data_IF_578536505164
#
_entry.id   IF_578536505164
#
_cell.length_a   1.000
_cell.length_b   1.000
_cell.length_c   1.000
_cell.angle_alpha   90.00
_cell.angle_beta   90.00
_cell.angle_gamma   90.00
#
_symmetry.space_group_name_H-M   'P 1'
#
loop_
_entity.id
_entity.type
_entity.pdbx_description
1 polymer ?
#
# COMPACT_ATOMS: atom_id res chain seq x y z
N UNK A 1 -15.24 -1.36 4.28
CA UNK A 1 -14.62 -2.69 4.81
C UNK A 1 -13.45 -2.40 4.21
N UNK A 2 -12.69 -3.19 4.68
CA UNK A 2 -10.91 -2.82 4.31
C UNK A 2 -10.45 -3.92 4.23
N UNK A 3 -10.25 -4.68 2.40
CA UNK A 3 -9.17 -5.29 2.16
C UNK A 3 -8.09 -5.45 2.12
N UNK A 4 -7.41 -6.65 2.34
CA UNK A 4 -5.81 -6.25 2.32
C UNK A 4 -5.41 -7.93 0.85
N UNK A 5 -4.78 -7.25 -0.01
CA UNK A 5 -4.35 -8.54 -1.01
C UNK A 5 -2.77 -8.78 -0.97
N UNK A 6 -2.61 -10.08 -0.37
CA UNK A 6 -1.09 -10.52 0.11
C UNK A 6 -0.51 -11.09 -1.37
N UNK A 7 0.60 -11.20 -1.72
CA UNK A 7 1.06 -12.18 -2.89
C UNK A 7 2.74 -11.68 -3.19
N UNK A 8 2.73 -12.40 -3.57
CA UNK A 8 4.09 -12.40 -4.28
C UNK A 8 4.28 -11.59 -5.65
N UNK A 9 5.34 -10.91 -6.03
CA UNK A 9 5.30 -10.07 -7.07
C UNK A 9 5.44 -10.92 -8.50
N UNK A 10 4.14 -10.35 -9.64
CA UNK A 10 4.62 -11.12 -10.76
C UNK A 10 3.21 -12.23 -10.91
N UNK A 11 2.24 -12.17 -9.48
CA UNK A 11 1.56 -13.48 -9.13
C UNK A 11 0.33 -13.32 -9.69
N UNK A 12 -0.16 -12.14 -10.63
CA UNK A 12 -1.15 -11.64 -10.91
C UNK A 12 -1.83 -11.24 -9.75
N UNK A 13 -1.39 -10.15 -8.71
CA UNK A 13 -2.56 -9.81 -8.45
C UNK A 13 -3.08 -8.53 -7.91
N UNK A 14 -2.54 -7.33 -9.53
CA UNK A 14 -3.04 -6.47 -9.74
C UNK A 14 -4.23 -7.02 -10.20
N UNK A 15 -4.16 -7.45 -11.62
CA UNK A 15 -5.29 -8.55 -11.98
C UNK A 15 -6.30 -9.10 -11.07
N UNK A 16 -6.23 -9.43 -10.02
CA UNK A 16 -7.05 -10.13 -8.84
C UNK A 16 -7.55 -8.75 -8.32
N UNK A 17 -6.75 -7.63 -7.70
CA UNK A 17 -7.65 -6.47 -7.06
C UNK A 17 -8.96 -6.04 -8.22
N UNK A 18 -8.40 -6.01 -9.16
CA UNK A 18 -9.73 -5.38 -10.38
C UNK A 18 -10.86 -6.12 -10.57
N UNK A 19 -10.44 -7.55 -10.74
CA UNK A 19 -11.83 -8.42 -10.49
C UNK A 19 -12.43 -8.14 -9.21
N UNK A 20 -11.88 -8.25 -8.20
CA UNK A 20 -12.61 -8.22 -6.96
C UNK A 20 -13.27 -7.07 -6.49
N UNK A 21 -12.84 -5.53 -7.49
CA UNK A 21 -13.33 -4.67 -7.46
C UNK A 21 -15.10 -4.55 -8.16
N UNK A 22 -14.50 -4.85 -8.99
CA UNK A 22 -15.84 -5.68 -10.35
C UNK A 22 -16.23 -5.99 -9.41
N UNK A 23 -16.36 -7.50 -9.00
CA UNK A 23 -17.15 -8.26 -8.05
C UNK A 23 -17.60 -7.31 -6.88
N UNK A 24 -17.17 -6.94 -6.50
CA UNK A 24 -17.74 -6.15 -5.16
C UNK A 24 -18.87 -4.68 -5.76
N UNK A 25 -18.71 -4.10 -6.91
CA UNK A 25 -19.22 -3.04 -6.99
C UNK A 25 -20.65 -3.73 -7.61
N UNK A 26 -20.66 -4.83 -7.72
CA UNK A 26 -22.11 -5.39 -8.44
C UNK A 26 -22.65 -6.63 -7.50
N UNK A 27 -22.00 -6.11 -5.95
CA UNK A 27 -22.69 -7.27 -5.30
C UNK A 27 -23.95 -6.40 -4.60
N UNK A 28 -24.30 -7.04 -4.05
CA UNK A 28 -25.38 -6.63 -2.88
C UNK A 28 -24.99 -5.27 -2.03
N UNK A 29 -23.47 -5.96 -1.24
CA UNK A 29 -22.93 -5.28 0.15
C UNK A 29 -22.44 -4.34 -0.70
N UNK A 30 -21.96 -3.92 -2.29
CA UNK A 30 -21.02 -3.01 -2.41
C UNK A 30 -21.94 -2.05 -3.29
N UNK A 31 -22.99 -2.69 -4.00
CA UNK A 31 -23.89 -1.93 -4.29
C UNK A 31 -24.43 -0.16 -3.77
N UNK A 32 -24.18 0.86 -4.65
CA UNK A 32 -23.89 2.05 -4.27
C UNK A 32 -22.91 2.70 -3.15
N UNK A 33 -21.98 1.98 -3.05
CA UNK A 33 -20.54 2.18 -2.52
C UNK A 33 -19.56 2.34 -3.77
N UNK A 34 -18.48 3.18 -3.38
CA UNK A 34 -17.19 3.39 -4.34
C UNK A 34 -15.97 2.19 -3.60
N UNK A 35 -15.99 1.71 -4.69
CA UNK A 35 -14.49 0.91 -4.35
C UNK A 35 -13.60 1.82 -4.64
N UNK A 36 -12.41 1.61 -4.08
CA UNK A 36 -10.76 2.06 -4.31
C UNK A 36 -10.03 1.04 -4.08
N UNK A 37 -8.74 1.40 -5.06
CA UNK A 37 -7.58 0.31 -4.51
C UNK A 37 -6.32 1.22 -4.27
N UNK A 38 -5.44 0.85 -3.34
CA UNK A 38 -4.13 1.47 -3.35
C UNK A 38 -3.18 0.15 -3.08
N UNK A 39 -2.00 1.07 -4.08
CA UNK A 39 -1.03 0.12 -4.01
C UNK A 39 0.19 0.52 -2.88
N UNK A 40 1.48 -0.03 -2.74
CA UNK A 40 1.91 0.45 -1.77
C UNK A 40 3.44 0.32 -2.48
N UNK A 41 4.08 1.23 -2.75
CA UNK A 41 3.83 2.86 -2.16
C UNK A 41 2.83 2.81 -3.58
N UNK A 42 2.37 3.58 -3.52
CA UNK A 42 1.70 4.76 -4.00
C UNK A 42 -0.09 4.96 -3.20
N UNK A 43 -1.20 5.39 -4.86
CA UNK A 43 -2.75 5.77 -4.41
C UNK A 43 -2.43 6.96 -3.70
N UNK A 44 -1.71 7.75 -2.79
CA UNK A 44 -1.74 9.19 -2.53
C UNK A 44 -0.42 9.78 -2.78
N UNK A 45 -0.63 11.41 -2.75
CA UNK A 45 0.08 12.04 -3.36
C UNK A 45 1.65 11.79 -3.14
N UNK A 46 1.09 11.55 -1.76
CA UNK A 46 2.87 11.56 -1.13
C UNK A 46 3.05 9.40 -1.74
N UNK A 47 2.86 9.16 -1.37
CA UNK A 47 2.72 7.55 -2.00
C UNK A 47 3.43 7.73 -3.39
N UNK A 48 2.85 8.67 -4.04
CA UNK A 48 3.63 9.35 -5.63
C UNK A 48 4.59 9.27 -5.96
N UNK A 49 5.27 10.46 -5.17
CA UNK A 49 6.15 11.47 -4.84
C UNK A 49 7.17 10.42 -4.71
N UNK A 50 6.86 9.73 -4.00
CA UNK A 50 8.11 8.56 -3.22
C UNK A 50 8.39 7.38 -4.17
N UNK A 51 7.43 6.91 -4.82
CA UNK A 51 7.82 6.39 -5.90
C UNK A 51 8.75 6.42 -6.81
N UNK A 52 8.24 7.46 -7.22
CA UNK A 52 9.31 8.87 -8.04
C UNK A 52 10.62 8.73 -7.72
N UNK A 53 10.81 8.81 -6.51
CA UNK A 53 11.79 8.47 -5.47
C UNK A 53 12.83 7.29 -5.90
N UNK A 54 11.94 6.37 -5.26
CA UNK A 54 12.80 4.84 -5.90
C UNK A 54 12.94 4.66 -6.91
N UNK A 55 12.35 5.08 -8.11
CA UNK A 55 12.60 4.72 -9.19
C UNK A 55 13.99 5.73 -10.07
N UNK A 56 14.49 6.87 -8.89
CA UNK A 56 15.78 7.57 -8.96
C UNK A 56 16.96 6.99 -9.03
N UNK A 57 18.07 8.19 -9.78
CA UNK A 57 19.07 7.23 -9.21
C UNK A 57 19.79 8.00 -7.61
N UNK A 58 18.78 9.04 -7.29
CA UNK A 58 19.60 8.98 -5.72
C UNK A 58 19.53 8.24 -4.77
N UNK A 59 21.22 8.11 -4.32
CA UNK A 59 21.40 6.64 -3.54
C UNK A 59 20.87 7.22 -2.08
N UNK A 60 20.14 5.69 -1.31
CA UNK A 60 19.89 5.72 -0.48
C UNK A 60 20.01 4.50 0.09
N UNK A 61 20.07 4.67 1.52
CA UNK A 61 20.50 2.98 2.54
C UNK A 61 18.87 2.24 2.81
N UNK A 62 19.20 1.27 2.92
CA UNK A 62 17.96 0.49 3.18
C UNK A 62 16.85 0.83 4.25
N UNK A 63 17.82 1.76 5.48
CA UNK A 63 17.31 1.81 6.56
C UNK A 63 16.64 3.52 6.26
N UNK A 64 17.07 4.02 4.73
CA UNK A 64 16.12 5.10 4.52
C UNK A 64 15.16 4.90 3.55
N UNK A 65 15.04 4.36 3.07
CA UNK A 65 13.79 3.54 2.37
C UNK A 65 12.75 2.65 3.25
N UNK A 66 13.43 2.14 4.38
CA UNK A 66 12.34 1.39 5.07
C UNK A 66 11.29 2.79 5.92
N UNK A 67 12.11 3.86 6.54
CA UNK A 67 11.48 4.90 7.04
C UNK A 67 10.59 5.80 5.78
N UNK A 68 10.52 5.80 4.70
CA UNK A 68 9.95 6.55 3.67
C UNK A 68 8.82 5.54 3.69
N UNK A 69 8.93 4.46 4.03
CA UNK A 69 7.85 3.43 3.45
C UNK A 69 6.72 3.43 4.83
N UNK A 70 7.27 3.65 6.07
CA UNK A 70 6.87 3.75 7.05
C UNK A 70 5.75 4.85 7.09
N UNK A 71 6.62 6.29 6.85
CA UNK A 71 5.98 7.08 6.57
C UNK A 71 4.82 6.89 5.32
N UNK A 72 4.73 6.59 4.30
CA UNK A 72 4.00 6.46 3.26
C UNK A 72 3.13 5.10 3.79
N UNK A 73 3.42 4.12 4.88
CA UNK A 73 2.00 3.68 5.13
C UNK A 73 0.98 4.50 6.12
N UNK A 74 1.69 5.44 7.03
CA UNK A 74 1.04 6.30 8.03
C UNK A 74 0.16 7.24 7.05
N UNK A 75 0.90 8.01 5.64
CA UNK A 75 -0.03 8.86 4.87
C UNK A 75 -1.32 7.84 4.17
N UNK A 76 -0.94 6.45 3.82
CA UNK A 76 -1.96 5.92 3.36
C UNK A 76 -3.64 5.25 4.22
N UNK A 77 -2.48 5.46 5.76
CA UNK A 77 -4.08 4.57 6.63
C UNK A 77 -4.45 5.79 7.42
N UNK A 78 -4.30 7.18 7.17
CA UNK A 78 -5.00 8.67 7.02
C UNK A 78 -5.86 8.50 6.03
N UNK A 79 -5.80 7.91 4.61
CA UNK A 79 -6.52 8.34 3.51
C UNK A 79 -7.50 6.78 3.55
N UNK A 80 -7.59 5.71 3.64
CA UNK A 80 -7.86 4.79 4.24
C UNK A 80 -9.15 4.95 5.36
N UNK A 81 -8.59 5.47 6.46
CA UNK A 81 -9.53 5.59 7.49
C UNK A 81 -10.67 6.70 6.59
N UNK A 82 -10.54 7.64 6.18
CA UNK A 82 -11.27 8.41 5.25
C UNK A 82 -12.14 8.38 4.95
N UNK A 83 -11.27 7.55 3.92
CA UNK A 83 -12.61 6.66 2.89
C UNK A 83 -13.33 5.63 3.74
N UNK A 84 -13.11 4.76 4.62
CA UNK A 84 -13.60 3.91 5.44
C UNK A 84 -15.00 4.84 5.80
N UNK A 85 -14.87 6.11 6.34
CA UNK A 85 -15.59 6.68 6.95
C UNK A 85 -16.33 7.28 5.91
N UNK A 86 -16.26 7.54 4.66
CA UNK A 86 -17.19 8.12 3.96
C UNK A 86 -18.10 6.70 3.29
N UNK A 87 -17.86 5.58 3.60
CA UNK A 87 -18.43 4.08 3.46
C UNK A 87 -18.10 3.49 2.05
N UNK A 88 -16.93 3.64 1.81
CA UNK A 88 -16.14 3.39 0.66
C UNK A 88 -15.37 2.05 0.85
N UNK A 89 -15.28 1.10 -0.06
CA UNK A 89 -15.05 -0.21 0.17
C UNK A 89 -13.62 0.14 -0.16
N UNK A 90 -12.63 -0.41 0.64
CA UNK A 90 -11.09 -0.34 0.15
C UNK A 90 -10.47 -1.40 0.17
N UNK A 91 -9.81 -1.61 -0.97
CA UNK A 91 -8.96 -2.40 -1.64
C UNK A 91 -7.63 -2.24 -1.29
N UNK A 92 -6.41 -2.70 -0.47
CA UNK A 92 -5.12 -2.66 -0.42
C UNK A 92 -4.41 -3.59 -0.73
N UNK A 93 -3.43 -3.53 -2.14
CA UNK A 93 -2.47 -4.11 -2.59
C UNK A 93 -0.98 -3.81 -2.15
N UNK A 94 -0.97 -4.77 -1.22
CA UNK A 94 0.30 -5.07 -0.06
C UNK A 94 0.27 -3.92 0.20
N UNK A 95 -0.04 -4.65 1.60
CA UNK A 95 -0.08 -3.33 3.12
C UNK A 95 1.96 -4.16 4.13
N UNK A 96 1.82 -5.27 3.79
CA UNK A 96 2.98 -5.36 4.33
C UNK A 96 4.42 -5.10 4.16
N UNK A 97 5.47 -4.64 4.93
CA UNK A 97 6.79 -4.66 4.85
C UNK A 97 7.62 -5.15 5.44
N UNK A 98 7.45 -6.21 6.18
CA UNK A 98 7.95 -6.77 6.87
C UNK A 98 9.30 -7.39 6.42
N UNK A 99 9.55 -7.75 5.21
CA UNK A 99 10.51 -7.57 4.69
C UNK A 99 11.92 -6.56 4.69
N UNK A 100 11.48 -5.47 4.68
CA UNK A 100 11.82 -4.70 5.01
C UNK A 100 12.11 -4.23 6.51
N UNK A 101 11.59 -4.67 7.32
CA UNK A 101 11.35 -4.74 8.95
C UNK A 101 12.24 -5.33 9.38
N UNK A 102 12.63 -6.38 8.62
CA UNK A 102 13.77 -7.15 9.15
C UNK A 102 15.23 -6.93 8.63
N UNK A 103 15.17 -6.58 7.52
CA UNK A 103 16.68 -5.84 7.00
C UNK A 103 16.98 -5.09 7.36
N UNK A 104 15.96 -3.81 8.06
CA UNK A 104 16.18 -2.50 8.71
C UNK A 104 16.69 -2.72 10.09
N UNK A 105 16.19 -3.69 10.33
CA UNK A 105 16.36 -4.11 12.07
C UNK A 105 17.92 -4.36 12.33
N UNK A 106 18.35 -4.87 10.83
CA UNK A 106 19.69 -5.85 10.90
C UNK A 106 20.91 -4.49 10.75
N UNK A 107 20.43 -3.48 9.91
CA UNK A 107 21.19 -1.93 9.94
C UNK A 107 21.35 -1.15 11.14
N UNK A 108 19.87 -1.06 11.66
CA UNK A 108 19.82 -0.43 13.24
C UNK A 108 21.05 -0.76 13.96
N UNK A 109 20.85 -2.49 14.10
CA UNK A 109 21.96 -3.03 14.68
C UNK A 109 23.52 -3.30 14.34
N UNK A 110 23.33 -2.56 13.52
CA UNK A 110 24.77 -2.00 13.07
C UNK A 110 25.05 -0.95 13.60
N UNK A 111 24.40 -0.06 13.47
CA UNK A 111 24.37 1.64 14.09
C UNK A 111 24.97 1.81 15.34
N UNK A 112 24.68 0.52 15.84
CA UNK A 112 24.54 1.19 17.47
C UNK A 112 26.55 0.34 17.73
#
# INVERSE_FOLDING_TARGET
>A
MFIVVEGMDYSGKSSFCQALKTLLENSEEGKGKEVVIYGNPGGTVFGKELRKLFKSDIERSRLEDFFLLCANRVSLAHQIKQDLSEGKIVICDRWDISAHVYQSAADIAQFK
#
